data_IF_580592582878
#
_entry.id   IF_580592582878
#
_cell.length_a   1.000
_cell.length_b   1.000
_cell.length_c   1.000
_cell.angle_alpha   90.00
_cell.angle_beta   90.00
_cell.angle_gamma   90.00
#
_symmetry.space_group_name_H-M   'P 1'
#
loop_
_entity.id
_entity.type
_entity.pdbx_description
1 polymer ?
#
# COMPACT_ATOMS: atom_id res chain seq x y z
N UNK A 1 -25.82 -10.07 -3.23
CA UNK A 1 -25.51 -8.18 -4.32
C UNK A 1 -25.43 -8.65 -5.39
N UNK A 2 -26.08 -7.97 -6.43
CA UNK A 2 -25.95 -7.92 -7.42
C UNK A 2 -24.44 -7.44 -8.31
N UNK A 3 -23.80 -8.33 -9.78
CA UNK A 3 -22.50 -7.92 -10.71
C UNK A 3 -22.98 -6.26 -10.84
N UNK A 4 -23.74 -5.37 -10.77
CA UNK A 4 -24.48 -4.35 -11.00
C UNK A 4 -23.98 -3.44 -10.06
N UNK A 5 -24.10 -3.91 -8.42
CA UNK A 5 -24.15 -3.42 -7.32
C UNK A 5 -22.68 -3.07 -7.12
N UNK A 6 -21.86 -4.11 -7.07
CA UNK A 6 -20.45 -4.13 -7.11
C UNK A 6 -19.57 -3.07 -8.30
N UNK A 7 -20.29 -3.53 -9.28
CA UNK A 7 -19.56 -2.28 -10.29
C UNK A 7 -19.56 -0.25 -10.15
N UNK A 8 -20.59 -0.21 -9.24
CA UNK A 8 -21.04 1.28 -8.79
C UNK A 8 -20.28 1.54 -7.59
N UNK A 9 -19.99 0.15 -6.75
CA UNK A 9 -19.31 0.65 -5.59
C UNK A 9 -17.62 0.13 -5.20
N UNK A 10 -17.24 0.34 -6.53
CA UNK A 10 -15.69 -0.51 -6.60
C UNK A 10 -14.96 1.18 -6.56
N UNK A 11 -15.12 2.34 -6.61
CA UNK A 11 -14.72 3.09 -6.19
C UNK A 11 -14.02 3.53 -4.62
N UNK A 12 -15.38 2.93 -3.98
CA UNK A 12 -15.42 3.23 -2.57
C UNK A 12 -14.84 2.37 -2.05
N UNK A 13 -15.07 0.44 -2.67
CA UNK A 13 -13.79 -0.28 -2.14
C UNK A 13 -12.73 -0.16 -2.39
N UNK A 14 -12.24 0.59 -3.12
CA UNK A 14 -11.04 1.00 -3.25
C UNK A 14 -10.49 2.37 -2.61
N UNK A 15 -10.87 3.14 -2.01
CA UNK A 15 -11.13 4.18 -1.22
C UNK A 15 -10.94 3.77 0.08
N UNK A 16 -11.91 2.76 0.74
CA UNK A 16 -12.18 1.97 2.45
C UNK A 16 -10.81 1.09 2.26
N UNK A 17 -10.11 0.42 1.08
CA UNK A 17 -8.71 -0.63 0.88
C UNK A 17 -7.55 0.52 1.42
N UNK A 18 -7.29 1.49 0.38
CA UNK A 18 -6.36 2.70 0.77
C UNK A 18 -6.80 3.26 2.32
N UNK A 19 -7.60 3.94 2.71
CA UNK A 19 -6.95 4.46 3.98
C UNK A 19 -7.07 2.85 5.05
N UNK A 20 -7.43 1.72 4.95
CA UNK A 20 -7.32 0.80 5.69
C UNK A 20 -5.29 0.57 5.72
N UNK A 21 -4.98 0.49 4.45
CA UNK A 21 -3.45 0.05 4.15
C UNK A 21 -2.96 1.61 5.08
N UNK A 22 -3.18 2.32 4.60
CA UNK A 22 -2.65 4.44 5.53
C UNK A 22 -2.51 3.67 7.06
N UNK A 23 -3.99 3.38 7.98
CA UNK A 23 -3.78 3.35 9.20
C UNK A 23 -2.94 2.59 9.51
N UNK A 24 -2.83 1.32 8.86
CA UNK A 24 -1.84 -0.07 9.17
C UNK A 24 -0.37 0.76 9.02
N UNK A 25 0.02 1.66 8.24
CA UNK A 25 0.80 1.85 8.12
C UNK A 25 1.46 3.08 8.97
N UNK A 26 0.83 3.68 9.46
CA UNK A 26 0.98 5.07 10.37
C UNK A 26 1.02 4.15 11.84
N UNK A 27 0.16 3.14 12.36
CA UNK A 27 -0.04 2.04 13.44
C UNK A 27 2.17 1.67 13.81
N UNK A 28 2.22 0.66 12.38
CA UNK A 28 3.64 0.09 12.55
C UNK A 28 4.73 1.41 12.27
N UNK A 29 4.69 2.33 11.82
CA UNK A 29 5.77 3.90 11.72
C UNK A 29 5.38 4.07 13.58
N UNK A 30 4.43 4.24 13.41
CA UNK A 30 4.48 4.60 15.46
C UNK A 30 5.25 3.91 16.21
N UNK A 31 4.66 1.92 16.11
CA UNK A 31 5.74 1.06 16.61
C UNK A 31 6.76 1.09 16.57
N UNK A 32 7.57 1.26 15.45
CA UNK A 32 9.03 1.66 15.06
C UNK A 32 9.17 3.01 15.20
N UNK A 33 8.55 3.99 15.63
CA UNK A 33 9.70 5.23 15.54
C UNK A 33 9.80 5.11 17.53
N UNK A 34 8.93 4.46 18.20
CA UNK A 34 9.49 4.27 19.70
C UNK A 34 10.46 3.54 19.62
N UNK A 35 10.43 2.03 19.11
CA UNK A 35 11.37 0.99 19.07
C UNK A 35 12.28 1.35 18.67
N UNK A 36 12.93 2.31 17.46
CA UNK A 36 14.02 3.79 17.48
C UNK A 36 14.50 4.58 18.45
N UNK A 37 13.31 4.94 19.16
CA UNK A 37 13.64 6.03 20.20
C UNK A 37 14.85 5.06 21.78
N UNK A 38 14.28 3.86 21.43
CA UNK A 38 14.93 2.87 22.68
C UNK A 38 16.21 2.08 22.49
N UNK A 39 15.86 1.74 21.02
CA UNK A 39 16.99 0.82 20.78
C UNK A 39 17.92 2.65 19.80
N UNK A 40 19.20 2.35 20.47
CA UNK A 40 20.61 3.07 19.62
C UNK A 40 20.58 2.46 18.08
N UNK A 41 19.87 2.47 17.53
CA UNK A 41 20.09 1.42 16.39
C UNK A 41 20.82 2.54 14.97
N UNK A 42 21.37 2.84 14.27
CA UNK A 42 22.02 3.62 13.01
C UNK A 42 20.68 3.67 12.46
N UNK A 43 20.96 4.95 11.71
CA UNK A 43 19.76 5.56 11.03
C UNK A 43 20.04 4.93 9.93
N UNK A 44 20.86 4.17 9.18
CA UNK A 44 20.59 3.14 7.99
C UNK A 44 19.76 2.12 8.31
N UNK A 45 18.86 2.16 9.01
CA UNK A 45 18.03 0.83 9.42
C UNK A 45 16.48 1.01 9.15
N UNK A 46 16.56 2.62 9.05
CA UNK A 46 15.19 3.35 9.03
C UNK A 46 14.77 3.35 7.60
N UNK A 47 15.56 3.92 7.09
CA UNK A 47 14.65 3.02 5.48
C UNK A 47 14.72 2.20 4.65
N UNK A 48 15.11 0.77 5.28
CA UNK A 48 14.64 -0.25 5.07
C UNK A 48 13.35 -0.89 5.97
N UNK A 49 13.57 -0.59 6.99
CA UNK A 49 12.13 -0.27 7.98
C UNK A 49 10.62 0.11 7.17
N UNK A 50 11.00 1.40 7.13
CA UNK A 50 10.19 2.27 6.43
C UNK A 50 9.30 1.13 4.60
N UNK A 51 10.73 0.73 4.04
CA UNK A 51 10.21 -0.14 3.16
C UNK A 51 9.33 -1.55 3.21
N UNK A 52 9.92 -2.55 4.37
CA UNK A 52 8.94 -3.13 4.70
C UNK A 52 7.79 -2.72 5.16
N UNK A 53 7.46 -1.57 5.84
CA UNK A 53 6.12 -1.56 6.50
C UNK A 53 5.42 -0.97 5.08
N UNK A 54 5.94 -0.31 4.71
CA UNK A 54 5.23 0.20 2.73
C UNK A 54 4.79 -1.34 2.26
N UNK A 55 5.50 -1.97 2.03
CA UNK A 55 5.40 -3.39 1.66
C UNK A 55 3.89 -4.14 2.14
N UNK A 56 4.17 -4.11 3.13
CA UNK A 56 3.35 -4.90 4.48
C UNK A 56 1.55 -4.11 4.16
N UNK A 57 1.96 -2.83 4.01
CA UNK A 57 0.55 -2.04 3.87
C UNK A 57 -0.12 -1.95 2.74
N UNK A 58 0.69 -2.22 1.64
CA UNK A 58 -0.01 -2.05 0.07
C UNK A 58 -0.16 -3.60 0.15
N UNK A 59 0.03 -4.92 0.55
CA UNK A 59 -0.15 -6.06 0.65
C UNK A 59 -1.65 -6.38 1.43
N UNK A 60 -1.86 -5.41 2.31
CA UNK A 60 -2.82 -5.50 3.55
C UNK A 60 -4.30 -4.24 2.47
N UNK A 61 -3.82 -3.79 1.92
CA UNK A 61 -4.97 -2.95 1.18
C UNK A 61 -5.07 -3.51 -0.08
N UNK A 62 -4.41 -3.90 -1.18
CA UNK A 62 -4.39 -4.88 -2.17
C UNK A 62 -5.53 -6.10 -1.76
N UNK A 63 -5.13 -7.08 -1.12
CA UNK A 63 -5.84 -8.46 -0.41
C UNK A 63 -6.80 -7.69 0.10
N UNK A 64 -7.56 -6.43 0.44
CA UNK A 64 -8.87 -6.46 0.95
C UNK A 64 -9.85 -5.44 -0.01
N UNK A 65 -9.20 -5.37 -0.59
CA UNK A 65 -9.67 -4.62 -2.06
C UNK A 65 -10.03 -5.21 -3.52
N UNK A 66 -9.58 -6.50 -3.13
CA UNK A 66 -9.54 -7.37 -3.99
C UNK A 66 -10.59 -8.58 -3.66
N UNK A 67 -10.20 -8.70 -2.19
CA UNK A 67 -10.90 -9.95 -1.60
C UNK A 67 -12.68 -9.05 -1.68
N UNK A 68 -12.89 -7.92 -1.54
CA UNK A 68 -14.55 -7.56 -1.86
C UNK A 68 -14.44 -7.89 -3.38
N UNK A 69 -14.29 -7.74 -4.25
CA UNK A 69 -14.45 -7.42 -5.61
C UNK A 69 -14.38 -8.67 -6.45
N UNK A 70 -13.31 -9.90 -6.09
CA UNK A 70 -13.69 -10.77 -6.46
C UNK A 70 -12.96 -11.13 -7.76
N UNK A 71 -12.70 -10.11 -8.74
CA UNK A 71 -12.80 -10.17 -10.02
C UNK A 71 -11.27 -9.77 -10.68
N UNK A 72 -10.74 -9.94 -11.54
CA UNK A 72 -9.46 -9.84 -11.93
C UNK A 72 -8.11 -8.90 -10.95
N UNK A 73 -7.76 -9.95 -10.44
CA UNK A 73 -6.93 -9.51 -9.16
C UNK A 73 -5.84 -8.65 -9.09
N UNK A 74 -5.18 -9.16 -10.46
CA UNK A 74 -3.71 -8.43 -11.12
C UNK A 74 -4.21 -7.00 -11.35
N UNK A 75 -5.28 -6.64 -11.91
CA UNK A 75 -5.60 -5.30 -12.50
C UNK A 75 -6.06 -4.86 -11.33
N UNK A 76 -6.83 -5.00 -10.47
CA UNK A 76 -7.48 -4.67 -9.27
C UNK A 76 -6.35 -3.89 -8.07
N UNK A 77 -5.44 -5.09 -7.75
CA UNK A 77 -4.54 -5.51 -6.94
C UNK A 77 -3.19 -4.30 -7.06
N UNK A 78 -3.27 -4.36 -8.94
CA UNK A 78 -2.54 -3.07 -9.20
C UNK A 78 -2.49 -1.47 -9.53
N UNK A 79 -3.86 -1.44 -9.39
CA UNK A 79 -4.17 -0.55 -9.28
C UNK A 79 -4.46 0.28 -7.80
N UNK A 80 -4.89 -0.64 -6.59
CA UNK A 80 -4.47 -0.18 -5.39
C UNK A 80 -3.00 -0.03 -5.08
N UNK A 81 -2.17 -0.19 -5.62
CA UNK A 81 -0.72 -0.55 -5.66
C UNK A 81 -0.19 0.95 -5.74
N UNK A 82 -0.82 1.30 -6.99
CA UNK A 82 -0.26 2.56 -7.40
C UNK A 82 -0.87 3.57 -6.46
N UNK A 83 -2.52 3.96 -6.66
CA UNK A 83 -3.28 4.52 -5.83
C UNK A 83 -2.60 4.76 -4.42
N UNK A 84 -2.28 3.83 -3.84
CA UNK A 84 -1.69 3.74 -2.26
C UNK A 84 -0.16 4.50 -2.65
N UNK A 85 0.57 4.74 -3.69
CA UNK A 85 1.97 4.80 -3.97
C UNK A 85 2.10 6.43 -4.05
N UNK A 86 0.60 6.68 -4.68
CA UNK A 86 0.32 8.44 -4.84
C UNK A 86 -0.08 8.76 -4.04
N UNK A 87 -0.68 8.69 -2.84
CA UNK A 87 -1.10 9.21 -2.14
C UNK A 87 0.29 8.97 -0.56
N UNK A 88 1.13 8.08 -0.77
CA UNK A 88 2.63 7.75 -0.27
C UNK A 88 3.43 8.65 -0.59
N UNK A 89 3.60 8.65 -1.86
CA UNK A 89 4.70 9.61 -3.09
C UNK A 89 4.22 11.23 -2.42
N UNK A 90 2.98 11.73 -2.51
CA UNK A 90 3.10 12.93 -2.17
C UNK A 90 3.36 13.46 -0.69
N UNK A 91 3.03 12.67 -0.06
CA UNK A 91 3.31 12.85 1.07
C UNK A 91 5.18 13.22 1.43
N UNK A 92 5.84 11.86 0.88
CA UNK A 92 7.35 12.03 0.68
C UNK A 92 7.61 12.82 0.40
N UNK A 93 7.36 13.83 -0.80
CA UNK A 93 7.49 15.47 -0.89
C UNK A 93 7.23 15.85 -0.32
N UNK A 94 6.16 16.38 0.52
CA UNK A 94 6.15 17.06 1.37
C UNK A 94 7.19 17.27 2.57
N UNK A 95 7.30 16.00 3.23
CA UNK A 95 8.37 15.70 3.96
C UNK A 95 9.63 15.88 3.71
N UNK A 96 10.21 16.05 2.52
CA UNK A 96 11.34 15.77 1.92
C UNK A 96 11.95 17.66 1.10
N UNK A 97 10.75 18.49 1.42
CA UNK A 97 10.77 19.89 0.99
C UNK A 97 11.17 20.33 0.31
N UNK A 98 10.73 19.21 -1.25
CA UNK A 98 10.76 19.34 -2.80
C UNK A 98 11.83 18.98 -2.67
N UNK A 99 12.96 18.41 -2.22
CA UNK A 99 14.55 17.67 -2.91
C UNK A 99 13.97 16.33 -3.55
N UNK A 100 13.62 16.28 -4.88
CA UNK A 100 13.20 15.10 -5.71
C UNK A 100 14.25 14.19 -5.96
N UNK A 101 14.15 13.41 -5.51
CA UNK A 101 14.64 11.95 -5.37
C UNK A 101 14.11 10.87 -6.54
N UNK A 102 13.99 11.53 -8.05
CA UNK A 102 13.72 10.65 -8.66
C UNK A 102 13.02 9.54 -8.89
N UNK A 103 14.42 8.90 -9.04
CA UNK A 103 14.80 7.78 -9.42
C UNK A 103 14.43 6.87 -8.58
N UNK A 104 14.38 7.26 -6.95
CA UNK A 104 13.90 6.30 -6.07
C UNK A 104 12.27 5.98 -6.15
N UNK A 105 11.46 7.28 -6.30
CA UNK A 105 10.31 7.17 -6.65
C UNK A 105 9.76 6.38 -7.61
N UNK A 106 10.59 6.50 -8.81
CA UNK A 106 10.25 5.48 -9.34
C UNK A 106 10.46 4.23 -9.51
N UNK A 107 11.23 3.92 -8.66
CA UNK A 107 11.79 2.72 -8.28
C UNK A 107 10.44 1.99 -7.53
N UNK A 108 9.97 2.49 -6.28
CA UNK A 108 9.26 2.64 -5.37
C UNK A 108 7.95 2.61 -6.10
N UNK A 109 7.85 3.54 -7.35
CA UNK A 109 6.33 2.51 -8.10
C UNK A 109 6.10 1.51 -9.16
N UNK A 110 7.16 0.96 -9.58
CA UNK A 110 7.23 -0.16 -10.11
C UNK A 110 7.40 -1.11 -9.38
N UNK A 111 7.41 -1.30 -7.75
CA UNK A 111 7.55 -1.47 -6.73
C UNK A 111 6.62 -2.25 -6.54
N UNK A 112 5.42 -0.98 -6.06
CA UNK A 112 4.28 -0.89 -5.31
C UNK A 112 3.28 -1.64 -6.22
N UNK A 113 3.38 -1.60 -7.48
CA UNK A 113 3.09 -1.73 -8.87
C UNK A 113 2.66 -3.58 -8.72
N UNK A 114 4.03 -4.09 -8.81
CA UNK A 114 4.76 -4.79 -8.63
C UNK A 114 3.79 -5.96 -7.39
N UNK A 115 4.37 -5.52 -6.52
CA UNK A 115 3.98 -5.86 -4.91
C UNK A 115 2.05 -5.90 -4.94
N UNK A 116 1.47 -4.99 -5.41
CA UNK A 116 0.03 -4.73 -5.50
C UNK A 116 -1.11 -5.73 -6.47
N UNK A 117 -0.11 -6.25 -7.38
CA UNK A 117 -0.43 -7.34 -8.45
C UNK A 117 -0.14 -8.60 -7.74
N UNK A 118 0.62 -9.06 -7.19
CA UNK A 118 0.85 -10.21 -6.36
C UNK A 118 0.33 -10.62 -5.47
N UNK A 119 -0.20 -9.31 -4.40
CA UNK A 119 -1.23 -9.61 -3.25
C UNK A 119 -2.06 -9.44 -4.02
N UNK A 120 -2.79 -9.22 -4.83
CA UNK A 120 -4.52 -8.94 -5.28
C UNK A 120 -4.55 -10.16 -5.91
N UNK A 121 -3.70 -10.94 -6.70
CA UNK A 121 -3.84 -12.43 -7.41
C UNK A 121 -4.20 -13.35 -6.05
N UNK A 122 -3.20 -12.91 -4.83
CA UNK A 122 -3.62 -13.35 -3.59
C UNK A 122 -5.06 -13.50 -2.86
N UNK A 123 -5.13 -12.60 -2.96
CA UNK A 123 -6.74 -11.52 -2.63
C UNK A 123 -7.49 -12.13 -2.62
N UNK A 124 -7.75 -12.71 -4.55
CA UNK A 124 -8.80 -13.10 -5.07
C UNK A 124 -8.54 -14.57 -4.76
N UNK A 125 -7.62 -15.48 -4.65
CA UNK A 125 -7.65 -16.71 -4.12
C UNK A 125 -8.06 -17.30 -2.59
N UNK A 126 -8.04 -16.17 -1.76
CA UNK A 126 -8.54 -16.11 -0.60
C UNK A 126 -10.00 -15.43 -0.70
N UNK A 127 -10.31 -15.32 -1.17
CA UNK A 127 -12.31 -14.71 -1.60
C UNK A 127 -12.77 -15.44 -2.53
N UNK A 128 -12.18 -16.42 -3.10
CA UNK A 128 -12.90 -17.68 -4.07
C UNK A 128 -13.05 -19.00 -3.03
N UNK A 129 -12.38 -19.03 -2.03
CA UNK A 129 -13.17 -20.40 -1.02
C UNK A 129 -14.01 -19.48 0.11
#
# INVERSE_FOLDING_TARGET
MSKQDIKENIPIIYLKSIIRGIILSIVLLLITAVVFHYSNLDPKHIDTVTFIITVLSIVYAALYGCFKIKTKGYLHGGIIGILYMVVVGMVSLFVQKGNIHFKGLVIMLIMSLAIGIFSGLIGIILADR
#
